data_IF_403856626141
#
_entry.id   IF_403856626141
#
_cell.length_a   1.000
_cell.length_b   1.000
_cell.length_c   1.000
_cell.angle_alpha   90.00
_cell.angle_beta   90.00
_cell.angle_gamma   90.00
#
_symmetry.space_group_name_H-M   'P 1'
#
loop_
_entity.id
_entity.type
_entity.pdbx_description
1 polymer ?
#
# COMPACT_ATOMS: atom_id res chain seq x y z
N UNK A 1 -67.89 13.58 23.53
CA UNK A 1 -66.74 13.67 23.65
C UNK A 1 -65.67 13.44 23.06
N UNK A 2 -64.85 14.93 22.92
CA UNK A 2 -63.48 14.82 21.77
C UNK A 2 -62.33 14.65 22.45
N UNK A 3 -61.22 13.83 21.84
CA UNK A 3 -59.95 13.97 21.76
C UNK A 3 -59.31 13.51 20.92
N UNK A 4 -58.76 13.94 19.84
CA UNK A 4 -57.60 13.77 18.76
C UNK A 4 -56.06 13.53 19.11
N UNK A 5 -55.38 12.43 18.65
CA UNK A 5 -53.83 13.11 18.65
C UNK A 5 -53.36 12.28 17.77
N UNK A 6 -53.03 12.44 16.06
CA UNK A 6 -51.38 12.85 15.53
C UNK A 6 -50.75 11.67 15.83
N UNK A 7 -50.48 11.24 14.40
CA UNK A 7 -49.11 11.12 13.69
C UNK A 7 -47.83 10.33 15.23
N UNK A 8 -47.93 9.19 14.22
CA UNK A 8 -46.21 8.79 14.53
C UNK A 8 -45.34 8.55 13.71
N UNK A 9 -44.34 9.17 13.06
CA UNK A 9 -43.29 9.46 12.18
C UNK A 9 -42.78 8.10 11.24
N UNK A 10 -42.71 7.84 10.32
CA UNK A 10 -42.06 7.29 9.89
C UNK A 10 -40.57 7.11 10.58
N UNK A 11 -39.89 6.14 10.65
CA UNK A 11 -38.44 5.66 11.16
C UNK A 11 -37.60 4.98 10.47
N UNK A 12 -37.57 5.42 8.63
CA UNK A 12 -36.83 4.23 7.91
C UNK A 12 -35.48 4.86 8.52
N UNK A 13 -34.70 3.54 9.41
CA UNK A 13 -33.86 3.32 9.97
C UNK A 13 -32.61 3.11 8.73
N UNK A 14 -31.64 3.58 8.33
CA UNK A 14 -30.15 3.42 7.74
C UNK A 14 -29.75 2.62 8.32
N UNK A 15 -29.10 1.51 7.67
CA UNK A 15 -28.40 0.58 8.33
C UNK A 15 -27.14 1.57 8.09
N UNK A 16 -26.53 2.22 9.01
CA UNK A 16 -25.26 2.94 8.91
C UNK A 16 -24.34 1.43 9.33
N UNK A 17 -24.00 0.99 8.43
CA UNK A 17 -23.47 -0.40 8.12
C UNK A 17 -22.01 0.23 8.48
N UNK A 18 -21.50 0.11 9.99
CA UNK A 18 -19.93 0.70 10.75
C UNK A 18 -18.80 -0.44 10.04
N UNK A 19 -18.74 -0.01 8.97
CA UNK A 19 -17.16 -0.55 8.44
C UNK A 19 -16.04 -0.28 9.11
N UNK A 20 -15.79 -1.40 10.12
CA UNK A 20 -15.34 -1.04 11.16
C UNK A 20 -13.51 -0.94 10.19
N UNK A 21 -12.66 -0.06 10.07
CA UNK A 21 -11.48 -0.30 9.97
C UNK A 21 -10.63 -1.34 10.04
N UNK A 22 -10.52 -2.74 9.01
CA UNK A 22 -9.99 -3.59 9.28
C UNK A 22 -8.14 -3.01 9.00
N UNK A 23 -7.91 -2.70 10.73
CA UNK A 23 -6.39 -3.15 10.41
C UNK A 23 -5.93 -3.99 9.83
N UNK A 24 -4.99 -4.65 8.89
CA UNK A 24 -4.87 -5.59 8.70
C UNK A 24 -2.99 -5.40 9.38
N UNK A 25 -3.37 -6.22 10.81
CA UNK A 25 -2.01 -6.35 11.32
C UNK A 25 -0.87 -6.82 10.49
N UNK A 26 -0.10 -6.31 9.81
CA UNK A 26 0.81 -7.10 8.89
C UNK A 26 1.50 -7.16 9.78
N UNK A 27 1.83 -8.70 10.41
CA UNK A 27 3.44 -9.32 10.94
C UNK A 27 4.27 -9.26 10.22
N UNK A 28 5.23 -8.13 10.60
CA UNK A 28 6.38 -8.53 9.76
C UNK A 28 6.94 -9.68 10.59
N UNK A 29 7.66 -10.40 9.16
CA UNK A 29 8.31 -11.48 9.36
C UNK A 29 9.82 -10.70 9.77
N UNK A 30 10.23 -11.79 10.32
CA UNK A 30 11.50 -11.18 11.18
C UNK A 30 12.72 -11.66 9.86
N UNK A 31 13.07 -10.74 8.99
CA UNK A 31 14.21 -11.10 8.02
C UNK A 31 13.62 -9.52 6.91
N UNK A 32 14.07 -9.82 6.31
CA UNK A 32 14.76 -8.32 5.15
C UNK A 32 14.78 -8.83 3.94
N UNK A 33 13.71 -8.03 2.59
CA UNK A 33 13.40 -8.42 1.11
C UNK A 33 14.45 -7.31 0.25
N UNK A 34 15.01 -7.87 -0.14
CA UNK A 34 15.88 -6.65 -1.18
C UNK A 34 15.38 -7.52 -2.82
N UNK A 35 14.58 -6.05 -2.93
CA UNK A 35 14.11 -5.99 -4.24
C UNK A 35 15.00 -5.21 -5.27
N UNK A 36 14.60 -5.53 -6.56
CA UNK A 36 15.47 -4.78 -8.11
C UNK A 36 14.02 -4.08 -8.61
N UNK A 37 14.30 -3.39 -9.15
CA UNK A 37 13.50 -2.91 -10.30
C UNK A 37 14.22 -3.36 -12.20
N UNK A 38 13.39 -4.01 -13.29
CA UNK A 38 13.78 -3.83 -13.97
C UNK A 38 13.13 -3.41 -14.92
N UNK A 39 13.87 -2.07 -15.83
CA UNK A 39 12.44 -1.53 -16.92
C UNK A 39 13.06 -1.21 -17.68
N UNK A 40 12.54 -0.27 -18.65
CA UNK A 40 12.76 0.33 -19.62
C UNK A 40 12.60 2.17 -19.35
N UNK A 41 13.69 2.62 -19.73
CA UNK A 41 13.12 4.67 -19.36
C UNK A 41 12.47 5.11 -18.15
N UNK A 42 12.85 4.00 -17.03
CA UNK A 42 12.32 4.33 -15.35
C UNK A 42 13.43 5.51 -14.73
N UNK A 43 12.70 6.50 -13.99
CA UNK A 43 13.21 7.24 -13.25
C UNK A 43 14.16 6.34 -11.84
N UNK A 44 15.06 6.40 -11.93
CA UNK A 44 15.59 5.92 -10.62
C UNK A 44 15.51 6.51 -9.33
N UNK A 45 14.97 8.10 -9.61
CA UNK A 45 14.92 8.39 -8.46
C UNK A 45 13.66 8.50 -7.75
N UNK A 46 12.35 8.07 -8.14
CA UNK A 46 10.96 7.84 -8.03
C UNK A 46 11.21 6.45 -7.36
N UNK A 47 11.76 5.77 -8.30
CA UNK A 47 11.83 4.11 -7.72
C UNK A 47 12.70 4.19 -6.10
N UNK A 48 14.11 5.37 -5.84
CA UNK A 48 14.22 5.30 -5.15
C UNK A 48 13.37 5.78 -3.90
N UNK A 49 12.54 6.83 -4.29
CA UNK A 49 11.45 7.25 -3.41
C UNK A 49 10.18 6.09 -2.99
N UNK A 50 9.98 5.90 -3.82
CA UNK A 50 9.30 4.39 -3.41
C UNK A 50 9.78 3.47 -2.72
N UNK A 51 10.93 3.32 -2.38
CA UNK A 51 11.67 2.75 -1.21
C UNK A 51 11.71 3.10 -0.43
N UNK A 52 12.07 4.27 0.08
CA UNK A 52 12.34 5.03 0.98
C UNK A 52 10.91 5.30 1.90
N UNK A 53 9.62 5.39 0.96
CA UNK A 53 8.36 5.28 1.36
C UNK A 53 7.80 4.42 1.91
N UNK A 54 7.94 3.00 1.86
CA UNK A 54 8.06 1.74 2.41
C UNK A 54 8.70 1.06 3.37
N UNK A 55 9.47 1.82 3.83
CA UNK A 55 10.36 1.75 5.00
C UNK A 55 11.61 0.36 4.43
N UNK A 56 11.48 1.37 3.17
CA UNK A 56 12.86 0.72 3.19
C UNK A 56 14.70 1.25 2.33
N UNK A 57 15.82 0.36 2.73
CA UNK A 57 16.77 1.59 2.43
C UNK A 57 16.98 1.23 1.00
N UNK A 58 16.91 2.20 0.17
CA UNK A 58 17.56 2.01 -1.20
C UNK A 58 18.93 2.79 -1.15
N UNK A 59 19.70 1.30 -2.11
CA UNK A 59 21.12 1.65 -2.92
C UNK A 59 21.05 2.07 -4.36
N UNK A 60 21.36 3.08 -4.40
CA UNK A 60 21.40 3.35 -5.81
C UNK A 60 22.81 2.85 -6.64
N UNK A 61 23.56 2.02 -7.13
CA UNK A 61 24.67 1.63 -7.40
C UNK A 61 24.47 2.43 -8.86
N UNK A 62 25.86 2.92 -8.74
CA UNK A 62 25.77 4.02 -9.91
C UNK A 62 25.69 3.60 -11.26
N UNK A 63 25.86 2.08 -11.79
CA UNK A 63 25.82 1.19 -12.92
C UNK A 63 24.86 0.26 -13.23
N UNK A 64 24.03 0.10 -11.90
CA UNK A 64 23.09 -1.13 -11.61
C UNK A 64 21.71 -0.54 -11.03
N UNK A 65 20.50 -1.12 -11.32
CA UNK A 65 19.08 -1.16 -10.77
C UNK A 65 18.76 -0.52 -9.70
N UNK A 66 17.90 0.38 -9.08
CA UNK A 66 17.58 0.94 -7.78
C UNK A 66 17.27 -0.43 -6.89
N UNK A 67 18.31 -1.04 -6.15
CA UNK A 67 18.32 -2.17 -5.35
C UNK A 67 17.24 -1.71 -4.47
N UNK A 68 16.54 -2.01 -3.42
CA UNK A 68 15.64 -1.47 -1.92
C UNK A 68 15.16 -2.74 -1.20
N UNK A 69 16.43 -2.60 0.07
CA UNK A 69 16.06 -3.87 0.91
C UNK A 69 14.86 -3.27 1.63
N UNK A 70 13.76 -4.09 1.66
CA UNK A 70 12.69 -3.48 2.89
C UNK A 70 12.37 -4.64 3.77
N UNK A 71 12.03 -4.43 5.36
CA UNK A 71 11.16 -5.78 5.91
C UNK A 71 10.47 -6.27 5.33
N UNK A 72 10.20 -7.94 5.39
CA UNK A 72 9.62 -8.76 4.33
C UNK A 72 7.55 -8.49 5.11
N UNK A 73 7.10 -8.39 4.16
CA UNK A 73 5.65 -7.80 4.19
C UNK A 73 5.36 -6.88 4.03
N UNK A 74 6.23 -5.90 3.35
CA UNK A 74 6.63 -4.65 2.81
C UNK A 74 6.86 -4.36 1.09
N UNK A 75 7.23 -5.54 0.66
CA UNK A 75 6.72 -5.72 -1.13
C UNK A 75 6.01 -5.16 -1.72
N UNK A 76 4.65 -5.80 -1.21
CA UNK A 76 3.04 -5.20 -1.63
C UNK A 76 3.14 -4.31 -2.30
N UNK A 77 3.02 -3.37 -0.71
CA UNK A 77 3.38 -1.57 -0.74
C UNK A 77 4.53 -0.74 -2.07
N UNK A 78 5.78 -1.71 -1.87
CA UNK A 78 6.34 -1.12 -2.73
C UNK A 78 6.52 -1.28 -4.17
N UNK A 79 5.60 -2.83 -4.68
CA UNK A 79 5.31 -3.12 -5.77
C UNK A 79 4.29 -2.01 -6.52
N UNK A 80 3.39 -2.11 -5.64
CA UNK A 80 2.08 -0.70 -5.90
C UNK A 80 2.76 0.18 -6.41
N UNK A 81 3.85 1.08 -5.74
CA UNK A 81 4.14 2.30 -5.82
C UNK A 81 4.80 2.22 -6.99
N UNK A 82 5.66 1.39 -7.34
CA UNK A 82 6.82 1.07 -8.84
C UNK A 82 5.63 1.11 -9.73
N UNK A 83 4.46 0.27 -9.85
CA UNK A 83 3.62 0.20 -10.82
C UNK A 83 2.23 1.63 -11.12
N UNK A 84 2.60 2.45 -9.96
CA UNK A 84 1.81 3.89 -9.82
C UNK A 84 2.63 4.54 -11.07
N UNK A 85 4.35 4.47 -10.97
CA UNK A 85 4.74 5.27 -11.80
C UNK A 85 4.77 5.18 -13.38
N UNK A 86 3.93 4.00 -13.34
CA UNK A 86 3.55 3.52 -15.16
C UNK A 86 4.58 3.37 -16.26
N UNK A 87 5.84 3.00 -15.11
CA UNK A 87 6.91 2.37 -16.30
C UNK A 87 6.69 0.85 -16.87
N UNK A 88 7.27 0.63 -17.55
CA UNK A 88 7.16 -0.81 -18.24
C UNK A 88 8.39 -1.27 -17.62
N UNK A 89 8.22 -1.56 -16.22
CA UNK A 89 8.86 -2.60 -15.30
C UNK A 89 8.84 -3.21 -14.28
N UNK A 90 9.32 -4.46 -14.33
CA UNK A 90 9.49 -5.29 -13.61
C UNK A 90 9.89 -5.36 -11.78
N UNK A 91 9.21 -6.05 -10.65
CA UNK A 91 10.26 -5.75 -9.32
C UNK A 91 10.46 -7.25 -9.19
N UNK A 92 11.50 -7.71 -8.63
CA UNK A 92 11.99 -8.60 -8.50
C UNK A 92 12.28 -8.67 -7.02
N UNK A 93 12.47 -9.43 -5.85
CA UNK A 93 12.89 -9.38 -4.50
C UNK A 93 12.95 -10.82 -4.15
N UNK A 94 14.24 -10.25 -3.74
CA UNK A 94 15.10 -11.89 -2.75
C UNK A 94 14.46 -12.07 -1.48
N UNK A 95 14.42 -12.52 -0.57
CA UNK A 95 14.59 -12.91 0.84
C UNK A 95 15.57 -13.77 1.57
N UNK A 96 16.13 -12.69 2.20
CA UNK A 96 17.50 -12.83 2.99
C UNK A 96 16.96 -13.33 4.76
#
# INVERSE_FOLDING_TARGET
MKVSFVALCSLVAPLTVLAAPTTTITTQAAGNSTCIVLGFKMNTDKVTQCCQTNLGSSVLKRKQLPMCTLPIGSEGPYRKCVADLNYPAWVICWYN
#
